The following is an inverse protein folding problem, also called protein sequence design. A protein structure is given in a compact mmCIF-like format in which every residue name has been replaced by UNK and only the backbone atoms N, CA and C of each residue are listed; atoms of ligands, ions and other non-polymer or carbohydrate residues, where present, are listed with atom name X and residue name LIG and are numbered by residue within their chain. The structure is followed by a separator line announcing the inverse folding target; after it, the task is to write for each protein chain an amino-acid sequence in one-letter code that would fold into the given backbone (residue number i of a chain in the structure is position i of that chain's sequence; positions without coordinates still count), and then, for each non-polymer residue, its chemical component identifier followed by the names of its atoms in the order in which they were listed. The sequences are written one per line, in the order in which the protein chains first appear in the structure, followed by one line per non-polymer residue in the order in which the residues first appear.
data_IF_823847666820
#
_entry.id   IF_823847666820
#
_cell.length_a   1.000
_cell.length_b   1.000
_cell.length_c   1.000
_cell.angle_alpha   90.00
_cell.angle_beta   90.00
_cell.angle_gamma   90.00
#
_symmetry.space_group_name_H-M   'P 1'
#
loop_
_entity.id
_entity.type
_entity.pdbx_description
1 polymer ?
#
# COMPACT_ATOMS: atom_id res chain seq x y z
N UNK A 1 -3.32 -16.13 16.33
CA UNK A 1 -3.63 -15.60 15.40
C UNK A 1 -4.29 -14.06 15.36
N UNK A 2 -3.75 -12.90 14.50
CA UNK A 2 -3.61 -11.70 14.63
C UNK A 2 -4.26 -10.88 13.12
N UNK A 3 -5.98 -10.69 13.35
CA UNK A 3 -6.18 -11.00 11.96
C UNK A 3 -7.17 -9.23 11.96
N UNK A 4 -6.72 -8.75 11.16
CA UNK A 4 -6.65 -7.19 11.03
C UNK A 4 -7.62 -7.05 9.76
N UNK A 5 -8.83 -6.27 9.78
CA UNK A 5 -9.59 -5.80 9.32
C UNK A 5 -8.71 -4.81 8.65
N UNK A 6 -8.97 -4.12 7.35
CA UNK A 6 -8.40 -3.23 6.40
C UNK A 6 -9.14 -2.21 6.00
N UNK A 7 -9.38 -0.89 6.49
CA UNK A 7 -10.15 0.47 5.63
C UNK A 7 -9.09 1.15 4.93
N UNK A 8 -9.24 1.34 3.41
CA UNK A 8 -8.55 2.19 2.62
C UNK A 8 -9.07 3.33 2.79
N UNK A 9 -7.95 4.24 1.83
CA UNK A 9 -7.79 5.77 1.68
C UNK A 9 -9.48 6.11 1.61
N UNK A 10 -9.95 7.04 2.21
CA UNK A 10 -11.69 7.64 2.59
C UNK A 10 -11.61 8.36 1.60
N UNK A 11 -11.19 9.81 1.75
CA UNK A 11 -11.47 11.15 0.15
C UNK A 11 -12.95 11.48 0.27
N UNK A 12 -13.17 11.74 1.70
CA UNK A 12 -15.07 12.41 2.03
C UNK A 12 -15.75 11.15 1.63
N UNK A 13 -15.65 10.10 1.57
CA UNK A 13 -16.98 9.06 1.97
C UNK A 13 -17.41 8.65 3.14
N UNK A 14 -17.73 9.03 3.96
CA UNK A 14 -18.45 8.56 5.09
C UNK A 14 -18.89 7.55 5.05
N UNK A 15 -19.82 7.33 3.87
CA UNK A 15 -20.69 5.99 4.41
C UNK A 15 -19.47 4.62 3.51
N UNK A 16 -18.36 4.53 4.13
CA UNK A 16 -17.37 3.19 3.67
C UNK A 16 -17.30 3.11 5.06
N UNK A 17 -17.77 3.53 5.86
CA UNK A 17 -17.78 3.12 7.43
C UNK A 17 -18.41 2.41 8.04
N UNK A 18 -19.81 2.78 7.28
CA UNK A 18 -21.16 1.92 7.51
C UNK A 18 -20.96 0.69 6.26
N UNK A 19 -20.29 0.55 5.42
CA UNK A 19 -19.77 -1.08 4.70
C UNK A 19 -19.05 -1.74 5.29
N UNK A 20 -18.32 -0.60 5.93
CA UNK A 20 -17.00 -2.02 6.75
C UNK A 20 -17.89 -2.46 8.49
N UNK A 21 -18.92 -2.03 8.76
CA UNK A 21 -19.58 -2.56 9.92
C UNK A 21 -20.10 -3.08 9.14
N UNK A 22 -21.19 -3.47 8.20
CA UNK A 22 -21.73 -4.49 7.59
C UNK A 22 -21.22 -5.93 7.58
N UNK A 23 -19.50 -5.42 7.46
CA UNK A 23 -18.86 -6.93 7.19
C UNK A 23 -18.16 -7.03 8.60
N UNK A 24 -17.95 -6.23 9.88
CA UNK A 24 -17.46 -6.17 10.43
C UNK A 24 -18.66 -7.07 11.61
N UNK A 25 -19.84 -7.23 11.36
CA UNK A 25 -21.18 -7.63 12.23
C UNK A 25 -20.95 -9.36 11.33
N UNK A 26 -20.31 -9.94 10.92
CA UNK A 26 -20.20 -10.87 10.00
C UNK A 26 -18.89 -11.73 10.51
N UNK A 27 -17.57 -11.19 10.69
CA UNK A 27 -16.90 -11.56 11.61
C UNK A 27 -16.04 -10.82 12.41
N UNK A 28 -15.31 -11.46 13.39
CA UNK A 28 -14.20 -11.13 14.63
C UNK A 28 -13.22 -10.81 13.80
N UNK A 29 -12.59 -9.20 14.18
CA UNK A 29 -10.91 -9.06 14.11
C UNK A 29 -10.55 -8.30 15.06
N UNK A 30 -9.27 -8.72 14.93
CA UNK A 30 -8.66 -8.47 16.29
C UNK A 30 -7.86 -6.82 16.41
N UNK A 31 -8.10 -6.32 15.29
CA UNK A 31 -7.60 -4.72 14.79
C UNK A 31 -8.52 -4.83 13.77
N UNK A 32 -8.74 -3.10 13.49
CA UNK A 32 -9.15 -2.39 12.57
C UNK A 32 -8.45 -1.29 11.80
N UNK A 33 -7.57 -1.26 10.65
CA UNK A 33 -6.82 -0.01 10.50
C UNK A 33 -7.36 0.71 9.40
N UNK A 34 -7.76 1.77 9.88
CA UNK A 34 -7.57 3.11 8.27
C UNK A 34 -6.34 3.49 7.89
N UNK A 35 -6.39 3.54 6.78
CA UNK A 35 -4.99 4.05 5.98
C UNK A 35 -5.05 5.30 5.82
N UNK A 36 -5.77 6.32 6.52
CA UNK A 36 -6.07 7.64 5.81
C UNK A 36 -6.47 8.24 5.09
N UNK A 37 -6.47 9.13 4.55
CA UNK A 37 -6.97 10.24 3.78
C UNK A 37 -8.31 10.49 3.93
N UNK A 38 -8.51 11.10 4.93
CA UNK A 38 -9.83 11.13 5.19
C UNK A 38 -10.67 12.22 4.20
N UNK A 39 -10.02 13.35 4.13
CA UNK A 39 -10.15 14.55 3.39
C UNK A 39 -10.06 14.46 1.87
N UNK A 40 -10.41 15.45 1.48
CA UNK A 40 -10.47 16.11 -0.10
C UNK A 40 -11.21 14.78 -0.83
N UNK A 41 -11.93 15.55 -1.78
CA UNK A 41 -11.95 14.71 -3.21
C UNK A 41 -12.66 15.64 -4.32
N UNK A 42 -12.77 15.28 -5.05
CA UNK A 42 -12.69 15.72 -6.56
C UNK A 42 -14.62 17.22 -6.30
N UNK A 43 -13.89 17.95 -6.95
CA UNK A 43 -14.45 19.73 -6.26
C UNK A 43 -15.50 19.54 -5.42
N UNK A 44 -14.78 19.05 -4.29
CA UNK A 44 -15.41 19.03 -2.91
C UNK A 44 -15.27 19.99 -1.83
N UNK A 45 -14.05 21.27 -2.37
CA UNK A 45 -13.22 21.94 -1.55
C UNK A 45 -13.89 22.78 -0.92
N UNK A 46 -15.35 23.07 -0.87
CA UNK A 46 -16.10 23.73 -0.18
C UNK A 46 -17.37 23.51 0.31
N UNK A 47 -17.15 22.23 0.03
CA UNK A 47 -17.91 21.12 0.71
C UNK A 47 -18.01 20.88 2.17
N UNK A 48 -18.14 21.60 2.90
CA UNK A 48 -17.42 21.99 4.70
C UNK A 48 -18.78 21.07 5.58
N UNK A 49 -19.72 20.74 5.18
CA UNK A 49 -20.50 19.63 5.75
C UNK A 49 -20.34 18.40 5.66
N UNK A 50 -19.70 17.81 3.98
CA UNK A 50 -19.29 16.29 3.78
C UNK A 50 -18.02 16.37 4.62
N UNK A 51 -16.92 17.34 4.99
CA UNK A 51 -15.79 17.29 5.85
C UNK A 51 -16.67 17.22 7.32
N UNK A 52 -17.52 17.68 7.90
CA UNK A 52 -17.91 17.56 9.12
C UNK A 52 -18.40 16.45 9.07
N UNK A 53 -19.35 15.55 8.18
CA UNK A 53 -20.27 14.45 8.43
C UNK A 53 -18.87 13.01 8.23
N UNK A 54 -17.92 13.25 7.47
CA UNK A 54 -16.67 12.28 7.43
C UNK A 54 -16.23 11.92 9.01
N UNK A 55 -15.62 13.15 9.06
CA UNK A 55 -15.32 13.18 10.99
C UNK A 55 -16.48 12.55 12.07
N UNK A 56 -17.40 13.16 11.92
CA UNK A 56 -18.66 12.90 12.40
C UNK A 56 -18.92 11.01 12.28
N UNK A 57 -19.03 10.80 10.83
CA UNK A 57 -19.13 9.08 10.47
C UNK A 57 -17.95 8.32 11.55
N UNK A 58 -16.72 8.72 11.45
CA UNK A 58 -15.45 8.10 11.91
C UNK A 58 -15.54 8.07 13.23
N UNK A 59 -15.57 9.27 13.68
CA UNK A 59 -15.71 8.97 15.73
C UNK A 59 -16.73 8.29 16.11
N UNK A 60 -18.20 7.88 15.35
CA UNK A 60 -19.34 6.82 15.89
C UNK A 60 -18.77 5.64 15.07
N UNK A 61 -17.53 5.28 14.43
CA UNK A 61 -17.22 4.27 13.79
C UNK A 61 -16.28 3.80 15.12
N UNK A 62 -15.53 4.89 15.80
CA UNK A 62 -14.20 4.24 16.61
C UNK A 62 -14.72 4.11 18.33
N UNK A 63 -15.85 4.99 18.23
CA UNK A 63 -16.59 4.56 19.35
C UNK A 63 -17.34 3.22 19.34
N UNK A 64 -17.55 2.37 18.36
CA UNK A 64 -18.07 1.22 18.72
C UNK A 64 -17.02 -0.18 18.46
N UNK A 65 -15.45 0.47 18.33
CA UNK A 65 -14.60 -0.23 17.63
C UNK A 65 -12.90 -0.03 18.69
N UNK A 66 -13.35 -0.21 19.90
CA UNK A 66 -12.16 0.49 20.54
C UNK A 66 -10.80 -0.06 19.89
N UNK A 67 -10.95 -0.90 19.34
CA UNK A 67 -9.44 -1.38 18.71
C UNK A 67 -9.33 -1.23 17.34
N UNK A 68 -9.70 -0.16 17.48
CA UNK A 68 -8.96 1.34 16.13
C UNK A 68 -7.86 1.65 15.96
N UNK A 69 -7.19 1.54 15.19
CA UNK A 69 -5.79 2.34 14.21
C UNK A 69 -6.23 3.08 13.12
N UNK A 70 -5.58 4.23 13.25
CA UNK A 70 -5.62 4.97 12.25
C UNK A 70 -3.37 5.94 11.67
N UNK A 71 -3.86 5.53 10.47
CA UNK A 71 -2.76 6.02 9.56
C UNK A 71 -2.85 7.08 9.20
N UNK A 72 -2.11 8.19 9.32
CA UNK A 72 -2.13 9.42 8.88
C UNK A 72 -2.00 9.35 7.31
N UNK A 73 -2.24 9.61 6.45
CA UNK A 73 -2.28 10.28 5.09
C UNK A 73 -1.66 11.41 4.36
N UNK A 74 -1.41 11.83 3.30
CA UNK A 74 -0.63 13.16 3.08
C UNK A 74 -1.86 14.07 2.86
N UNK A 75 -3.12 13.94 3.18
CA UNK A 75 -4.33 14.67 2.62
C UNK A 75 -4.46 14.72 4.08
N UNK A 76 -4.37 14.03 5.10
CA UNK A 76 -4.62 14.43 6.94
C UNK A 76 -3.36 15.49 6.79
N UNK A 77 -2.68 15.41 6.57
CA UNK A 77 -1.18 16.15 7.42
C UNK A 77 -1.19 17.37 6.40
N UNK A 78 -1.18 17.86 5.52
CA UNK A 78 -1.66 18.83 4.35
C UNK A 78 -1.58 20.03 4.98
N UNK A 79 -3.04 19.56 6.26
CA UNK A 79 -3.53 20.59 6.61
C UNK A 79 -2.91 20.85 8.11
N UNK A 80 -2.35 20.20 8.72
CA UNK A 80 -1.66 20.32 9.98
C UNK A 80 -0.58 21.38 9.50
N UNK A 81 0.36 21.04 7.98
CA UNK A 81 1.78 21.66 7.64
C UNK A 81 1.65 22.82 6.82
N UNK A 82 -0.07 22.91 6.59
CA UNK A 82 0.00 24.08 5.82
C UNK A 82 0.73 23.65 4.42
N UNK A 83 0.74 22.17 3.93
CA UNK A 83 1.46 21.83 2.83
C UNK A 83 0.59 21.72 1.41
N UNK A 84 -0.04 22.68 0.83
CA UNK A 84 -0.84 22.35 -0.35
C UNK A 84 -0.06 21.46 -1.73
N UNK A 85 -2.08 20.53 -1.33
CA UNK A 85 -1.20 19.75 -2.92
C UNK A 85 -2.69 19.65 -3.46
N UNK A 86 -2.62 18.92 -4.06
CA UNK A 86 -4.31 18.77 -4.70
C UNK A 86 -5.72 18.29 -4.32
N UNK A 87 -6.45 18.94 -4.30
CA UNK A 87 -7.73 18.57 -3.51
C UNK A 87 -7.40 19.14 -2.24
N UNK A 88 -6.13 19.91 -1.57
CA UNK A 88 -6.43 20.59 -0.37
C UNK A 88 -7.52 21.99 -0.57
N UNK A 89 -8.24 21.93 0.72
CA UNK A 89 -9.48 23.41 1.00
C UNK A 89 -8.95 24.17 2.03
N UNK A 90 -8.28 25.34 1.44
CA UNK A 90 -8.56 26.54 2.87
C UNK A 90 -9.39 26.54 3.44
N UNK A 91 -11.28 26.59 3.12
CA UNK A 91 -12.16 26.85 3.46
C UNK A 91 -12.66 25.74 4.38
N UNK A 92 -11.64 24.77 4.39
CA UNK A 92 -12.15 23.29 4.96
C UNK A 92 -11.50 23.53 6.49
N UNK A 93 -10.34 23.95 6.03
CA UNK A 93 -8.98 23.71 7.43
C UNK A 93 -9.38 23.77 8.70
N UNK A 94 -10.11 24.67 8.92
CA UNK A 94 -10.43 24.55 10.17
C UNK A 94 -11.69 23.69 10.91
N UNK A 95 -12.33 23.14 9.71
CA UNK A 95 -12.81 22.04 9.85
C UNK A 95 -11.74 20.80 9.84
N UNK A 96 -11.35 20.72 9.22
CA UNK A 96 -10.39 19.54 9.17
C UNK A 96 -9.17 19.24 10.63
N UNK A 97 -8.76 20.46 10.98
CA UNK A 97 -7.78 20.83 12.22
C UNK A 97 -8.52 20.73 13.33
N UNK A 98 -9.77 20.82 13.77
CA UNK A 98 -10.72 19.98 14.66
C UNK A 98 -11.12 18.87 14.55
N UNK A 99 -11.47 18.33 13.43
CA UNK A 99 -11.62 16.80 13.27
C UNK A 99 -10.52 16.60 14.01
N UNK A 100 -9.22 16.28 13.42
CA UNK A 100 -8.28 15.98 13.47
C UNK A 100 -7.66 16.06 14.91
N UNK A 101 -7.98 16.96 15.86
CA UNK A 101 -7.78 17.16 17.16
C UNK A 101 -8.77 16.40 18.06
N UNK A 102 -9.74 16.38 17.56
CA UNK A 102 -10.81 15.43 17.83
C UNK A 102 -10.54 14.11 18.13
N UNK A 103 -10.10 12.97 17.01
CA UNK A 103 -9.78 12.17 16.49
C UNK A 103 -8.65 11.72 17.72
N UNK A 104 -7.47 12.66 17.62
CA UNK A 104 -6.05 12.28 18.40
C UNK A 104 -6.93 12.25 19.88
N UNK A 105 -7.53 12.92 20.40
CA UNK A 105 -8.32 12.58 21.81
C UNK A 105 -9.30 11.45 22.15
N UNK A 106 -10.03 11.23 20.90
CA UNK A 106 -10.89 10.08 21.03
C UNK A 106 -9.56 8.90 21.01
N UNK A 107 -8.57 8.54 20.27
CA UNK A 107 -7.81 7.13 20.32
C UNK A 107 -6.82 7.63 21.38
N UNK A 108 -6.84 6.01 21.97
CA UNK A 108 -5.61 6.07 22.85
C UNK A 108 -4.45 6.10 22.40
N UNK A 109 -3.06 7.01 22.96
CA UNK A 109 -1.97 6.91 22.64
C UNK A 109 -1.54 5.94 21.90
N UNK A 110 -1.14 5.98 20.73
CA UNK A 110 -0.18 5.08 20.02
C UNK A 110 -0.98 4.23 19.08
N UNK A 111 -2.45 4.93 19.13
CA UNK A 111 -3.70 4.12 18.13
C UNK A 111 -3.11 5.08 16.54
N UNK A 112 -3.19 6.41 17.03
CA UNK A 112 -2.70 7.43 15.91
C UNK A 112 -1.45 7.31 15.59
N UNK A 113 -1.14 7.38 14.40
CA UNK A 113 0.15 6.88 13.70
C UNK A 113 0.69 7.18 12.69
N UNK A 114 1.92 7.45 11.80
CA UNK A 114 2.17 7.14 10.33
C UNK A 114 2.43 6.07 9.88
N UNK A 115 2.63 5.14 10.96
CA UNK A 115 2.93 3.90 10.35
C UNK A 115 2.55 2.37 11.59
N UNK A 116 1.60 1.56 11.41
CA UNK A 116 1.19 0.41 12.68
C UNK A 116 1.95 0.12 12.74
N UNK A 117 2.53 -0.74 13.37
CA UNK A 117 3.24 -2.80 13.33
C UNK A 117 1.47 -3.26 13.81
N UNK A 118 1.83 -4.15 13.40
CA UNK A 118 1.30 -5.61 14.12
C UNK A 118 1.85 -7.05 13.39
N UNK A 119 2.46 -7.62 14.36
CA UNK A 119 3.34 -8.84 14.40
C UNK A 119 4.80 -8.61 13.28
N UNK A 120 4.53 -8.90 12.19
CA UNK A 120 5.11 -8.63 11.07
C UNK A 120 4.82 -7.84 9.64
N UNK A 121 3.92 -7.06 9.99
CA UNK A 121 3.00 -6.63 9.22
C UNK A 121 2.93 -5.06 9.62
N UNK A 122 3.40 -4.63 8.66
CA UNK A 122 3.68 -2.79 8.45
C UNK A 122 2.07 -1.87 7.64
N UNK A 123 1.47 -1.19 8.11
CA UNK A 123 0.08 -0.66 8.12
C UNK A 123 0.83 1.16 8.07
N UNK A 124 0.78 1.56 6.71
CA UNK A 124 1.06 3.26 6.26
C UNK A 124 -0.07 2.97 5.59
N UNK A 125 -0.23 4.91 5.01
CA UNK A 125 -0.88 5.29 3.73
C UNK A 125 0.00 4.64 2.59
N UNK A 126 1.32 5.30 2.26
CA UNK A 126 1.54 4.79 0.88
C UNK A 126 3.15 3.80 1.34
N UNK A 127 3.71 3.46 2.11
CA UNK A 127 4.74 2.32 2.75
C UNK A 127 6.07 2.73 3.04
N UNK A 128 6.48 2.05 3.84
CA UNK A 128 8.21 2.06 4.56
C UNK A 128 8.98 2.19 3.14
N UNK A 129 9.93 2.88 2.73
CA UNK A 129 10.79 2.30 1.60
C UNK A 129 12.60 2.54 2.61
N UNK A 130 13.63 1.18 1.96
CA UNK A 130 15.11 1.75 2.46
C UNK A 130 15.28 3.25 1.94
N UNK A 131 15.18 3.38 0.57
CA UNK A 131 15.88 4.62 0.40
C UNK A 131 15.37 5.67 1.71
N UNK A 132 13.87 6.03 2.04
CA UNK A 132 13.75 6.56 3.25
C UNK A 132 14.47 6.58 4.34
N UNK A 133 14.53 5.15 4.93
CA UNK A 133 14.92 4.81 6.04
C UNK A 133 16.66 5.23 5.81
N UNK A 134 17.37 4.80 4.95
CA UNK A 134 18.78 5.01 4.71
C UNK A 134 19.10 6.62 5.24
N UNK A 135 18.19 7.58 3.87
CA UNK A 135 18.19 8.98 4.07
C UNK A 135 18.05 9.69 5.57
N UNK A 136 17.10 9.08 6.45
CA UNK A 136 16.40 10.22 7.50
C UNK A 136 17.32 9.49 8.77
N UNK A 137 17.23 7.96 8.82
CA UNK A 137 17.89 7.23 9.92
C UNK A 137 19.36 6.29 9.63
N UNK A 138 20.23 7.09 8.79
CA UNK A 138 22.05 6.45 8.57
C UNK A 138 22.29 5.56 9.68
N UNK A 139 23.00 4.40 9.51
CA UNK A 139 22.97 3.47 10.62
C UNK A 139 22.29 3.09 11.55
N UNK A 140 20.89 2.87 11.58
CA UNK A 140 20.13 2.69 12.68
C UNK A 140 20.35 0.90 12.61
N UNK A 141 20.66 0.92 14.32
CA UNK A 141 20.59 -0.65 14.42
C UNK A 141 19.96 -1.19 15.72
N UNK A 142 18.81 -0.48 16.28
CA UNK A 142 18.03 -0.67 16.92
C UNK A 142 17.02 -1.59 16.52
N UNK A 143 16.04 -1.89 17.15
CA UNK A 143 14.49 -2.79 16.91
C UNK A 143 13.84 -1.90 16.00
N UNK A 144 12.43 -2.80 15.52
CA UNK A 144 11.92 -2.51 14.41
C UNK A 144 10.82 -1.21 15.49
N UNK A 145 10.61 -1.70 16.27
CA UNK A 145 9.87 -0.98 17.50
C UNK A 145 9.91 0.33 17.38
N UNK A 146 11.89 0.60 17.86
CA UNK A 146 12.28 1.73 18.25
C UNK A 146 12.29 2.64 16.80
N UNK A 147 12.89 2.13 15.95
CA UNK A 147 12.73 2.74 14.27
C UNK A 147 11.39 3.06 14.00
N UNK A 148 10.12 2.79 14.54
CA UNK A 148 8.91 3.38 14.17
C UNK A 148 8.75 4.46 15.02
N UNK A 149 8.86 4.00 16.24
CA UNK A 149 8.55 5.16 17.26
C UNK A 149 9.30 6.50 16.90
N UNK A 150 10.37 6.17 15.81
CA UNK A 150 11.23 7.56 15.73
C UNK A 150 10.58 8.25 14.41
N UNK A 151 10.10 7.30 13.49
CA UNK A 151 9.50 8.13 12.42
C UNK A 151 8.05 8.46 12.18
N UNK A 152 7.24 7.79 13.79
CA UNK A 152 6.46 8.35 14.13
C UNK A 152 6.32 9.63 14.76
N UNK A 153 7.32 10.19 14.88
CA UNK A 153 7.53 11.32 16.06
C UNK A 153 8.20 12.73 14.78
N UNK A 154 8.07 12.03 13.61
CA UNK A 154 8.62 13.07 12.30
C UNK A 154 7.47 14.14 11.90
N UNK A 155 8.13 14.75 11.31
CA UNK A 155 7.26 16.17 11.06
C UNK A 155 7.83 16.27 9.57
N UNK A 156 7.21 17.64 8.68
CA UNK A 156 6.81 18.04 7.46
C UNK A 156 8.07 17.96 6.96
N UNK A 157 9.46 18.06 7.77
CA UNK A 157 10.84 17.82 7.04
C UNK A 157 11.44 17.35 6.18
N UNK A 158 10.97 15.48 6.82
CA UNK A 158 11.15 14.83 6.84
C UNK A 158 10.58 13.81 6.20
N UNK A 159 8.68 13.84 6.35
CA UNK A 159 7.44 13.64 5.89
C UNK A 159 7.17 13.87 4.56
N UNK A 160 7.58 14.91 4.39
CA UNK A 160 6.91 15.44 3.14
C UNK A 160 7.90 15.76 2.27
N UNK A 161 8.03 14.16 1.36
CA UNK A 161 9.01 14.32 0.17
C UNK A 161 8.74 12.58 -0.46
N UNK A 162 8.49 12.45 -1.44
CA UNK A 162 8.25 11.15 -2.64
C UNK A 162 8.44 9.92 -1.91
N UNK A 163 9.35 10.09 -1.20
CA UNK A 163 10.40 8.93 -0.85
C UNK A 163 9.59 8.25 0.66
N UNK A 164 8.39 9.29 1.24
CA UNK A 164 7.98 9.09 2.64
C UNK A 164 6.78 8.02 2.84
N UNK A 165 6.12 7.66 3.94
CA UNK A 165 5.53 6.65 4.28
C UNK A 165 4.08 7.26 4.40
N UNK A 166 4.08 8.51 3.56
CA UNK A 166 2.56 8.99 3.27
C UNK A 166 2.53 9.79 1.72
N UNK A 167 3.54 9.12 0.79
CA UNK A 167 3.74 9.55 -0.28
C UNK A 167 3.85 8.72 -2.01
N UNK A 168 4.68 7.43 -1.22
CA UNK A 168 5.80 6.67 -2.04
C UNK A 168 4.63 5.90 -2.77
N UNK A 169 4.73 5.60 -4.00
CA UNK A 169 4.29 4.85 -5.35
C UNK A 169 4.69 3.49 -5.41
N UNK A 170 5.07 2.89 -4.89
CA UNK A 170 5.32 1.62 -5.14
C UNK A 170 4.63 0.72 -6.42
N UNK A 171 3.46 1.37 -6.24
CA UNK A 171 3.05 0.91 -7.36
C UNK A 171 3.43 1.25 -8.94
N UNK A 172 4.10 2.38 -8.90
CA UNK A 172 4.85 2.59 -10.18
C UNK A 172 5.78 2.49 -10.75
N UNK A 173 6.43 1.59 -9.79
CA UNK A 173 7.48 0.65 -10.31
C UNK A 173 8.31 0.17 -8.96
N UNK A 174 9.35 -1.22 -9.27
CA UNK A 174 9.99 -1.62 -7.91
C UNK A 174 10.48 -0.51 -7.14
N UNK A 175 10.05 -0.71 -5.89
CA UNK A 175 11.07 0.27 -4.73
C UNK A 175 10.90 -0.80 -3.67
N UNK A 176 12.55 -0.30 -2.95
CA UNK A 176 12.98 -1.53 -1.85
C UNK A 176 12.33 -0.73 -0.81
N UNK A 177 11.11 -1.82 -0.11
CA UNK A 177 10.58 -1.88 0.79
C UNK A 177 11.73 -2.06 2.34
N UNK A 178 10.97 -2.00 3.43
CA UNK A 178 12.04 -1.59 4.37
C UNK A 178 10.78 -1.92 5.73
N UNK A 179 11.31 -2.64 6.46
CA UNK A 179 12.49 -3.44 6.39
C UNK A 179 11.93 -5.20 5.95
N UNK A 180 13.11 -6.02 4.95
CA UNK A 180 12.68 -6.64 4.70
C UNK A 180 12.10 -7.89 5.38
N UNK A 181 11.32 -8.73 4.83
CA UNK A 181 10.51 -10.00 5.30
C UNK A 181 8.91 -9.55 6.05
N UNK A 182 9.05 -8.24 6.04
CA UNK A 182 7.12 -7.58 6.44
C UNK A 182 6.78 -7.49 5.31
N UNK A 183 5.17 -7.79 5.55
CA UNK A 183 4.59 -6.93 4.53
C UNK A 183 3.88 -6.01 4.65
N UNK A 184 3.77 -4.91 3.60
CA UNK A 184 3.19 -3.79 3.92
C UNK A 184 2.07 -3.81 3.50
N UNK A 185 0.87 -3.05 4.20
CA UNK A 185 -0.52 -3.18 3.28
C UNK A 185 -0.66 -1.38 3.13
N UNK A 186 -1.07 -0.83 1.99
CA UNK A 186 -0.80 0.42 1.69
C UNK A 186 -2.05 1.13 0.92
N UNK A 187 -2.23 2.27 0.90
CA UNK A 187 -3.43 2.70 0.36
C UNK A 187 -2.70 4.02 -0.83
N UNK A 188 -3.06 5.13 -0.53
CA UNK A 188 -2.46 6.09 -1.59
C UNK A 188 -2.15 6.70 -3.14
N UNK A 189 -1.96 5.08 -3.24
CA UNK A 189 -2.35 4.91 -5.07
C UNK A 189 -3.61 4.29 -5.99
N UNK A 190 -4.42 4.94 -6.27
CA UNK A 190 -5.96 4.31 -6.64
C UNK A 190 -5.30 2.87 -7.55
N UNK A 191 -5.88 1.88 -7.14
CA UNK A 191 -5.93 0.64 -7.88
C UNK A 191 -7.06 -0.17 -8.13
N UNK A 192 -7.45 -0.44 -9.52
CA UNK A 192 -8.33 -0.69 -10.15
C UNK A 192 -9.08 -2.40 -9.03
N UNK A 193 -8.63 -2.70 -8.16
CA UNK A 193 -8.46 -3.73 -6.99
C UNK A 193 -7.03 -4.21 -6.49
N UNK A 194 -7.78 -4.76 -5.13
CA UNK A 194 -6.62 -4.87 -4.31
C UNK A 194 -5.49 -5.76 -4.89
N UNK A 195 -4.44 -5.29 -4.92
CA UNK A 195 -2.88 -5.57 -5.82
C UNK A 195 -1.47 -6.21 -4.74
N UNK A 196 -0.90 -7.47 -5.03
CA UNK A 196 -0.19 -7.75 -4.08
C UNK A 196 1.27 -8.25 -5.38
N UNK A 197 2.03 -7.42 -4.49
CA UNK A 197 3.49 -7.78 -5.00
C UNK A 197 4.40 -8.00 -4.17
N UNK A 198 5.93 -8.00 -3.99
CA UNK A 198 6.78 -8.04 -3.55
C UNK A 198 6.69 -7.84 -1.64
N UNK A 199 5.63 -8.68 -0.98
CA UNK A 199 5.17 -8.31 -0.13
C UNK A 199 4.51 -7.42 0.36
N UNK A 200 3.89 -6.16 -0.39
CA UNK A 200 3.19 -5.57 -0.67
C UNK A 200 1.78 -5.67 -0.86
N UNK A 201 0.77 -5.23 -0.09
CA UNK A 201 -0.67 -5.04 -0.40
C UNK A 201 -1.28 -3.76 -0.82
N UNK A 202 -1.79 -3.84 -1.58
CA UNK A 202 -2.02 -2.13 -2.03
C UNK A 202 -4.09 -2.33 -2.19
N UNK A 203 -4.37 -1.59 -1.27
CA UNK A 203 -5.66 -1.37 -1.29
C UNK A 203 -6.82 -0.04 -1.01
N UNK A 204 -6.05 0.88 -1.98
CA UNK A 204 -6.95 2.15 -2.21
C UNK A 204 -7.29 2.06 -3.57
N UNK A 205 -8.53 0.86 -3.57
CA UNK A 205 -9.98 0.60 -4.19
C UNK A 205 -11.20 1.42 -4.39
N UNK A 206 -11.33 2.46 -3.43
CA UNK A 206 -12.10 2.92 -2.77
C UNK A 206 -12.08 4.71 -3.82
N UNK A 207 -10.69 4.71 -4.43
CA UNK A 207 -10.43 6.12 -5.33
C UNK A 207 -11.68 6.32 -6.51
N UNK A 208 -12.20 7.79 -6.75
CA UNK A 208 -12.88 7.72 -7.45
C UNK A 208 -12.36 8.91 -8.80
N UNK A 209 -12.98 8.33 -10.06
CA UNK A 209 -12.67 9.48 -10.79
C UNK A 209 -13.10 11.00 -11.02
N UNK A 210 -12.66 12.03 -11.90
CA UNK A 210 -13.42 12.98 -11.15
C UNK A 210 -14.88 13.06 -11.50
N UNK A 211 -15.54 12.26 -12.36
CA UNK A 211 -16.90 12.30 -12.59
C UNK A 211 -17.52 11.08 -11.58
N UNK A 212 -17.00 11.17 -10.51
CA UNK A 212 -17.37 10.27 -9.21
C UNK A 212 -17.44 8.95 -9.57
N UNK A 213 -17.64 8.37 -10.72
CA UNK A 213 -17.24 6.99 -11.23
C UNK A 213 -16.20 5.90 -9.87
N UNK A 214 -16.10 4.96 -9.88
CA UNK A 214 -15.34 4.27 -9.06
C UNK A 214 -14.01 3.45 -9.91
N UNK A 215 -12.98 4.00 -9.30
CA UNK A 215 -11.73 3.38 -10.14
C UNK A 215 -11.19 2.08 -9.67
N UNK A 216 -11.92 1.57 -8.82
CA UNK A 216 -11.82 0.12 -8.16
C UNK A 216 -13.08 -0.68 -7.87
N UNK A 217 -12.77 -1.96 -7.74
CA UNK A 217 -13.60 -2.73 -6.84
C UNK A 217 -14.63 -2.55 -6.13
N UNK A 218 -13.73 -1.56 -4.79
CA UNK A 218 -14.60 -1.34 -3.54
C UNK A 218 -14.60 -1.92 -2.39
N UNK A 219 -13.51 -3.03 -2.51
CA UNK A 219 -13.83 -4.30 -1.34
C UNK A 219 -12.66 -4.37 -0.46
N UNK A 220 -13.27 -4.59 0.75
CA UNK A 220 -12.12 -4.51 1.95
C UNK A 220 -11.38 -5.61 2.11
N UNK A 221 -10.46 -5.48 2.79
CA UNK A 221 -9.56 -6.99 3.27
C UNK A 221 -9.72 -7.13 4.44
N UNK A 222 -9.01 -8.44 4.75
CA UNK A 222 -8.21 -8.88 5.96
C UNK A 222 -7.08 -9.21 5.73
N UNK A 223 -6.30 -9.20 6.91
CA UNK A 223 -4.98 -9.80 6.95
C UNK A 223 -4.22 -10.94 8.15
N UNK A 224 -4.32 -11.83 7.91
CA UNK A 224 -3.83 -12.54 8.89
C UNK A 224 -2.24 -12.03 9.30
N UNK A 225 -1.44 -10.97 10.36
CA UNK A 225 -0.59 -10.46 10.76
C UNK A 225 0.82 -11.48 11.06
N UNK A 226 0.39 -13.10 11.47
CA UNK A 226 1.29 -13.78 11.81
C UNK A 226 1.63 -14.33 10.27
N UNK A 227 0.51 -15.39 9.44
CA UNK A 227 1.25 -15.85 8.13
C UNK A 227 1.27 -14.94 7.35
N UNK A 228 0.68 -13.82 7.58
CA UNK A 228 0.86 -12.72 6.36
C UNK A 228 -0.05 -12.82 4.73
N UNK A 229 -0.64 -13.20 5.51
CA UNK A 229 -1.95 -13.91 4.59
C UNK A 229 -2.91 -13.08 4.56
N UNK A 230 -3.54 -12.61 3.34
CA UNK A 230 -4.81 -11.96 3.38
C UNK A 230 -6.19 -12.69 2.23
N UNK A 231 -7.04 -11.66 2.42
CA UNK A 231 -7.88 -12.37 1.51
C UNK A 231 -8.97 -11.21 1.67
N UNK A 232 -10.42 -11.37 0.99
CA UNK A 232 -11.44 -10.26 1.17
C UNK A 232 -12.29 -10.39 2.08
N UNK A 233 -13.25 -9.79 2.74
CA UNK A 233 -14.26 -9.30 3.96
C UNK A 233 -15.27 -9.93 3.65
N UNK A 234 -15.53 -9.32 2.39
CA UNK A 234 -16.94 -10.52 1.97
C UNK A 234 -16.86 -11.54 1.29
N UNK A 235 -15.73 -12.56 1.53
CA UNK A 235 -15.22 -13.52 0.92
C UNK A 235 -15.42 -14.84 1.52
N UNK A 236 -15.32 -15.94 1.31
CA UNK A 236 -15.81 -17.06 2.35
C UNK A 236 -14.84 -17.41 2.98
N UNK A 237 -14.04 -16.25 3.71
CA UNK A 237 -13.45 -16.37 4.65
C UNK A 237 -11.55 -16.91 4.15
N UNK A 238 -11.24 -17.33 3.36
CA UNK A 238 -9.99 -18.46 2.89
C UNK A 238 -9.03 -17.00 2.45
N UNK A 239 -7.87 -16.93 2.83
CA UNK A 239 -6.76 -16.27 2.20
C UNK A 239 -7.06 -16.32 0.33
N UNK A 240 -6.70 -14.71 -0.02
CA UNK A 240 -6.23 -14.80 -1.60
C UNK A 240 -5.47 -15.51 -2.24
N UNK A 241 -5.58 -16.15 -2.99
CA UNK A 241 -4.58 -17.18 -3.62
C UNK A 241 -3.41 -16.04 -4.36
N UNK A 242 -2.40 -16.22 -3.95
CA UNK A 242 -1.13 -15.41 -3.98
C UNK A 242 -0.71 -15.61 -5.49
N UNK A 243 -0.97 -14.26 -6.53
CA UNK A 243 0.35 -14.43 -7.39
C UNK A 243 1.61 -15.11 -7.60
N UNK A 244 1.98 -15.75 -8.76
CA UNK A 244 3.08 -16.13 -9.07
C UNK A 244 3.78 -15.36 -8.87
N UNK A 245 4.64 -14.83 -8.54
CA UNK A 245 5.93 -13.85 -7.80
C UNK A 245 6.59 -13.51 -9.36
N UNK A 246 7.22 -14.83 -9.86
CA UNK A 246 7.74 -15.28 -11.11
C UNK A 246 7.07 -14.44 -12.45
N UNK A 247 5.36 -13.71 -12.52
CA UNK A 247 4.97 -13.51 -13.44
C UNK A 247 4.64 -12.15 -13.41
N UNK A 248 5.18 -11.21 -12.27
CA UNK A 248 5.31 -9.85 -11.95
C UNK A 248 6.52 -9.18 -12.66
N UNK A 249 6.45 -8.64 -13.38
CA UNK A 249 7.72 -7.69 -13.58
C UNK A 249 8.13 -6.88 -12.44
N UNK A 250 7.69 -6.73 -12.12
CA UNK A 250 8.12 -5.36 -10.47
C UNK A 250 8.78 -6.18 -9.65
N UNK A 251 8.81 -7.67 -9.81
CA UNK A 251 10.01 -8.33 -8.98
C UNK A 251 11.31 -8.81 -9.82
N UNK A 252 11.49 -8.22 -10.75
CA UNK A 252 12.43 -8.14 -11.49
C UNK A 252 13.41 -7.50 -11.67
N UNK A 253 15.32 -6.93 -11.68
CA UNK A 253 16.06 -6.28 -11.92
C UNK A 253 16.57 -6.17 -13.19
N UNK A 254 17.55 -5.53 -13.71
CA UNK A 254 18.88 -5.54 -14.57
C UNK A 254 20.00 -6.24 -13.37
N UNK A 255 20.85 -7.46 -13.50
CA UNK A 255 21.76 -7.85 -13.01
C UNK A 255 20.75 -9.21 -12.15
N UNK A 256 19.41 -9.06 -12.16
CA UNK A 256 18.83 -10.45 -11.35
C UNK A 256 19.45 -11.87 -12.12
N UNK A 257 19.39 -12.81 -11.75
CA UNK A 257 19.98 -14.18 -12.10
C UNK A 257 19.08 -14.40 -12.61
N UNK A 258 18.28 -15.36 -13.43
CA UNK A 258 16.97 -15.96 -14.02
C UNK A 258 17.57 -17.61 -14.70
N UNK A 259 16.41 -18.50 -14.49
CA UNK A 259 16.53 -19.64 -15.30
C UNK A 259 15.41 -19.69 -16.17
N UNK A 260 15.48 -20.08 -16.92
CA UNK A 260 14.68 -19.74 -17.88
C UNK A 260 14.11 -20.92 -19.05
N UNK A 261 13.04 -20.84 -19.37
CA UNK A 261 12.93 -21.88 -20.96
C UNK A 261 12.73 -21.50 -22.07
N UNK A 262 13.76 -21.75 -23.31
CA UNK A 262 13.64 -21.73 -24.15
C UNK A 262 13.18 -22.93 -25.52
N UNK A 263 12.26 -22.45 -26.63
CA UNK A 263 11.58 -23.38 -27.49
C UNK A 263 12.20 -22.91 -28.85
N UNK A 264 12.75 -23.54 -29.18
CA UNK A 264 13.49 -23.72 -30.94
C UNK A 264 12.32 -23.75 -31.52
N UNK A 265 11.77 -22.94 -32.77
CA UNK A 265 10.69 -23.86 -33.76
C UNK A 265 11.25 -24.85 -34.78
N UNK A 266 12.23 -25.20 -34.54
CA UNK A 266 12.75 -26.76 -35.42
C UNK A 266 12.29 -28.35 -34.80
N UNK A 267 12.23 -27.93 -33.37
CA UNK A 267 12.12 -29.09 -32.19
C UNK A 267 11.35 -28.87 -31.27
N UNK A 268 10.63 -29.50 -31.15
CA UNK A 268 9.01 -30.01 -29.79
C UNK A 268 10.30 -30.19 -28.37
N UNK A 269 11.79 -29.71 -28.56
CA UNK A 269 12.49 -29.52 -27.22
C UNK A 269 12.61 -28.32 -26.49
N UNK A 270 12.23 -28.35 -25.33
CA UNK A 270 12.41 -27.65 -24.60
C UNK A 270 14.24 -27.28 -23.82
N UNK A 271 14.78 -26.35 -24.10
CA UNK A 271 16.15 -25.93 -23.36
C UNK A 271 15.81 -25.61 -22.62
N UNK A 272 16.37 -25.68 -21.38
CA UNK A 272 16.53 -24.71 -19.74
C UNK A 272 17.99 -24.12 -19.88
N UNK A 273 17.86 -22.67 -19.51
CA UNK A 273 19.75 -22.29 -19.44
C UNK A 273 18.82 -21.47 -18.17
N UNK A 274 20.18 -20.80 -17.86
CA UNK A 274 20.48 -19.95 -16.58
C UNK A 274 21.26 -18.44 -17.17
N UNK A 275 20.73 -17.64 -16.55
CA UNK A 275 21.55 -16.24 -17.48
C UNK A 275 21.25 -14.77 -16.40
N UNK A 276 21.56 -13.25 -17.05
CA UNK A 276 20.84 -12.55 -16.08
C UNK A 276 20.50 -11.42 -16.86
N UNK A 277 19.54 -10.98 -16.26
CA UNK A 277 18.45 -10.11 -16.76
C UNK A 277 19.49 -8.61 -17.06
N UNK A 278 19.50 -8.01 -18.29
CA UNK A 278 20.30 -7.07 -18.82
C UNK A 278 19.20 -5.59 -19.10
N UNK A 279 17.80 -5.74 -19.39
CA UNK A 279 16.50 -5.46 -20.20
C UNK A 279 15.76 -5.52 -19.53
N UNK A 280 14.82 -4.75 -19.16
CA UNK A 280 13.60 -4.91 -18.51
C UNK A 280 12.40 -3.83 -19.54
N UNK A 281 11.76 -4.80 -20.27
CA UNK A 281 10.78 -3.84 -21.11
C UNK A 281 9.34 -3.95 -20.58
N UNK A 282 8.71 -2.59 -20.81
CA UNK A 282 7.44 -2.21 -20.20
C UNK A 282 6.55 -1.98 -21.49
N UNK A 283 5.81 -3.02 -22.47
CA UNK A 283 5.49 -2.71 -23.24
C UNK A 283 3.98 -2.39 -23.18
N UNK A 284 3.22 -0.34 -23.68
CA UNK A 284 2.30 -0.21 -23.30
C UNK A 284 0.94 -0.97 -23.58
N UNK A 285 1.32 -2.03 -24.49
CA UNK A 285 0.44 -3.15 -24.92
C UNK A 285 0.01 -4.72 -24.25
N UNK A 286 0.52 -4.17 -22.66
CA UNK A 286 0.37 -5.22 -21.82
C UNK A 286 1.41 -6.79 -21.22
N UNK A 287 2.26 -6.30 -22.71
CA UNK A 287 3.50 -7.71 -22.85
C UNK A 287 4.62 -7.25 -22.13
N UNK A 288 4.97 -7.47 -21.09
CA UNK A 288 5.86 -7.44 -20.22
C UNK A 288 6.91 -8.59 -20.32
N UNK A 289 8.14 -8.26 -20.91
CA UNK A 289 8.98 -9.50 -21.07
C UNK A 289 10.44 -8.88 -20.75
N UNK A 290 11.49 -9.73 -20.63
CA UNK A 290 13.11 -8.96 -20.28
C UNK A 290 14.31 -9.86 -21.19
N UNK A 291 15.00 -9.19 -21.58
CA UNK A 291 16.06 -9.58 -22.06
C UNK A 291 17.04 -10.39 -21.08
N UNK A 292 17.66 -11.25 -21.44
CA UNK A 292 18.44 -12.23 -20.77
C UNK A 292 19.63 -12.25 -21.32
N UNK A 293 21.02 -12.40 -20.94
CA UNK A 293 22.56 -13.07 -20.90
C UNK A 293 22.70 -14.23 -20.89
N UNK A 294 22.77 -15.47 -21.59
CA UNK A 294 23.39 -16.30 -21.02
C UNK A 294 24.70 -16.88 -21.84
N UNK A 295 25.59 -17.07 -21.08
CA UNK A 295 27.01 -17.14 -21.83
C UNK A 295 27.39 -15.70 -22.78
N UNK A 296 27.64 -16.06 -24.05
CA UNK A 296 27.64 -14.54 -25.37
C UNK A 296 26.46 -13.98 -25.79
N UNK A 297 25.27 -15.02 -25.44
CA UNK A 297 24.28 -14.64 -26.08
C UNK A 297 23.17 -14.05 -25.34
N UNK A 298 22.42 -13.11 -26.27
CA UNK A 298 21.20 -12.12 -25.68
C UNK A 298 20.10 -12.71 -25.88
N UNK A 299 19.15 -13.40 -25.25
CA UNK A 299 18.04 -13.68 -25.74
C UNK A 299 16.88 -12.03 -25.22
N UNK A 300 15.95 -12.24 -26.38
CA UNK A 300 15.41 -10.94 -26.14
C UNK A 300 14.29 -11.09 -26.06
N UNK A 301 12.95 -10.25 -25.12
CA UNK A 301 11.58 -10.33 -25.34
C UNK A 301 11.12 -11.33 -24.87
N UNK A 302 12.19 -12.09 -23.89
CA UNK A 302 11.60 -13.14 -22.60
C UNK A 302 10.28 -13.44 -22.16
N UNK A 303 9.61 -13.67 -22.22
CA UNK A 303 7.87 -14.24 -21.64
C UNK A 303 8.46 -14.24 -20.45
N UNK A 304 7.96 -13.82 -19.24
CA UNK A 304 7.66 -13.49 -17.76
C UNK A 304 7.37 -15.56 -17.81
N UNK A 305 5.97 -16.17 -18.42
CA UNK A 305 6.43 -16.98 -18.72
C UNK A 305 6.88 -18.27 -18.71
N UNK A 306 7.86 -18.18 -19.32
CA UNK A 306 9.26 -18.65 -19.39
C UNK A 306 10.62 -18.93 -18.10
N UNK A 307 10.51 -18.12 -17.53
CA UNK A 307 11.08 -17.73 -16.42
C UNK A 307 10.95 -18.73 -15.42
N UNK A 308 11.57 -20.38 -15.00
CA UNK A 308 11.33 -20.99 -13.91
C UNK A 308 11.65 -20.66 -12.58
N UNK A 309 12.76 -19.70 -12.90
CA UNK A 309 13.35 -19.52 -11.15
C UNK A 309 14.38 -18.33 -11.19
N UNK A 310 13.92 -17.40 -10.17
CA UNK A 310 14.72 -15.56 -10.42
C UNK A 310 15.43 -15.95 -9.15
N UNK A 311 16.58 -15.23 -9.09
CA UNK A 311 17.01 -14.99 -7.74
C UNK A 311 17.68 -13.16 -7.75
N UNK A 312 17.14 -12.74 -7.07
CA UNK A 312 17.72 -11.06 -6.61
C UNK A 312 19.71 -11.29 -6.76
N UNK A 313 19.98 -10.14 -7.30
CA UNK A 313 21.77 -10.56 -6.99
C UNK A 313 22.15 -10.25 -5.83
N UNK A 314 22.77 -10.18 -5.06
CA UNK A 314 23.11 -10.07 -3.59
C UNK A 314 23.99 -8.66 -3.61
#
# INVERSE_FOLDING_TARGET
MSKVFVIPDVHLKPWIFDKAEELLSQNEYDKIVCLGDLVDDWDQEKNLRLYSETFDALERFINRHPNFLFCYGNHDVSYIWEARESGYSDYARQVVLEGISKLEKLLPAGNIAYIHRVDKVLFSHAGLTEIFVSHFLPNYGGDIDELLEKINSFRRDELWCDASPIWVRPQDGRIEMYPVGYLQVVGHTPVRKTDFFGELVTVDNFSTYRNGNPIGDQRFIWVDTVSKQWGFADGNGEPEKQPDPRLDIRNYKVGDRVKFKIRYHESDQDEIRDGTVEIIDHYPGGHVSIDVMSGDTLFKHLSLTDVLDHSAEE
#
